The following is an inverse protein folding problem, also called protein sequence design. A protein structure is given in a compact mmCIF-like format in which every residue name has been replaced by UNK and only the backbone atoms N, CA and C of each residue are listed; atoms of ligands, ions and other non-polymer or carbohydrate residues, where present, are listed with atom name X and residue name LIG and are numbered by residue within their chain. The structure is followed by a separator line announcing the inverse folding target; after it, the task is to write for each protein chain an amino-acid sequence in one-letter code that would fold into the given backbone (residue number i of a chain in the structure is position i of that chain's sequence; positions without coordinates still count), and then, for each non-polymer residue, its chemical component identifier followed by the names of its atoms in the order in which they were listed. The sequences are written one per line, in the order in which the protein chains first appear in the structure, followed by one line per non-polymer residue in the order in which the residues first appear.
data_IF_911173335507
#
_entry.id   IF_911173335507
#
_cell.length_a   1.000
_cell.length_b   1.000
_cell.length_c   1.000
_cell.angle_alpha   90.00
_cell.angle_beta   90.00
_cell.angle_gamma   90.00
#
_symmetry.space_group_name_H-M   'P 1'
#
loop_
_entity.id
_entity.type
_entity.pdbx_description
1 polymer ?
#
# COMPACT_ATOMS: atom_id res chain seq x y z
N UNK A 1 32.73 0.71 -71.23
CA UNK A 1 31.51 1.28 -71.39
C UNK A 1 30.91 0.91 -70.00
N UNK A 2 30.83 1.89 -69.10
CA UNK A 2 29.80 1.58 -68.29
C UNK A 2 28.93 3.00 -68.13
N UNK A 3 27.55 2.61 -68.15
CA UNK A 3 26.28 3.33 -68.34
C UNK A 3 26.24 4.04 -67.59
N UNK A 4 25.76 5.49 -66.83
CA UNK A 4 25.22 5.99 -65.66
C UNK A 4 24.12 5.81 -65.97
N UNK A 5 23.06 5.34 -65.10
CA UNK A 5 22.13 5.60 -64.76
C UNK A 5 21.85 6.33 -63.63
N UNK A 6 21.51 7.49 -63.67
CA UNK A 6 21.48 8.67 -62.39
C UNK A 6 19.65 7.87 -61.46
N UNK A 7 20.50 7.71 -60.06
CA UNK A 7 19.33 7.63 -59.27
C UNK A 7 18.81 8.72 -58.35
N UNK A 8 17.83 9.17 -58.89
CA UNK A 8 17.09 10.34 -57.86
C UNK A 8 16.91 9.89 -56.77
N UNK A 9 17.33 10.65 -55.68
CA UNK A 9 16.94 10.40 -53.97
C UNK A 9 15.53 11.45 -53.75
N UNK A 10 14.61 10.48 -53.89
CA UNK A 10 13.34 11.67 -53.12
C UNK A 10 13.05 11.18 -51.69
N UNK A 11 13.73 12.56 -51.05
CA UNK A 11 13.96 12.55 -49.51
C UNK A 11 12.17 12.41 -49.06
N UNK A 12 11.97 11.65 -48.84
CA UNK A 12 10.59 11.51 -48.27
C UNK A 12 10.64 12.26 -46.65
N UNK A 13 10.75 13.27 -46.46
CA UNK A 13 10.72 13.64 -45.05
C UNK A 13 9.20 12.97 -44.16
N UNK A 14 9.47 12.14 -43.53
CA UNK A 14 8.74 11.58 -42.39
C UNK A 14 8.42 12.34 -41.27
N UNK A 15 8.06 13.15 -40.93
CA UNK A 15 7.90 13.39 -40.06
C UNK A 15 7.37 12.88 -38.46
N UNK A 16 7.97 11.97 -38.19
CA UNK A 16 7.67 10.99 -37.06
C UNK A 16 6.90 12.36 -35.91
N UNK A 17 6.01 12.61 -35.93
CA UNK A 17 5.09 13.29 -34.82
C UNK A 17 5.80 12.63 -33.63
N UNK A 18 6.51 12.48 -32.70
CA UNK A 18 6.45 12.42 -31.31
C UNK A 18 5.60 12.93 -31.00
N UNK A 19 4.03 12.10 -30.29
CA UNK A 19 3.42 12.06 -29.33
C UNK A 19 4.27 12.20 -28.10
N UNK A 20 4.56 13.59 -27.63
CA UNK A 20 5.21 13.66 -26.11
C UNK A 20 3.89 13.29 -25.42
N UNK A 21 4.11 11.90 -24.82
CA UNK A 21 3.39 11.09 -23.79
C UNK A 21 3.75 12.18 -22.57
N UNK A 22 2.49 13.15 -22.00
CA UNK A 22 2.85 13.91 -20.95
C UNK A 22 3.35 13.12 -19.70
N UNK A 23 3.98 13.80 -19.47
CA UNK A 23 5.27 12.98 -18.09
C UNK A 23 4.11 12.76 -16.67
N UNK A 24 3.22 11.82 -16.92
CA UNK A 24 2.63 11.11 -15.84
C UNK A 24 3.50 9.24 -15.44
N UNK A 25 4.98 9.66 -16.04
CA UNK A 25 5.51 8.17 -15.67
C UNK A 25 6.48 8.30 -14.72
N UNK A 26 6.65 9.76 -14.09
CA UNK A 26 7.64 10.42 -13.57
C UNK A 26 7.17 9.60 -11.60
N UNK A 27 5.80 9.95 -11.84
CA UNK A 27 5.29 9.75 -10.35
C UNK A 27 5.39 8.27 -9.52
N UNK A 28 5.43 7.34 -10.77
CA UNK A 28 5.60 5.98 -10.35
C UNK A 28 6.78 5.86 -9.37
N UNK A 29 7.72 6.31 -9.53
CA UNK A 29 9.10 6.00 -8.94
C UNK A 29 9.34 6.61 -7.26
N UNK A 30 8.28 7.58 -7.08
CA UNK A 30 7.96 8.07 -5.43
C UNK A 30 6.72 7.12 -4.92
N UNK A 31 6.19 5.70 -5.13
CA UNK A 31 5.56 5.00 -4.34
C UNK A 31 6.49 4.15 -3.35
N UNK A 32 7.75 3.96 -3.43
CA UNK A 32 8.38 3.44 -2.45
C UNK A 32 10.42 4.56 -2.62
N UNK A 33 10.70 4.27 -1.44
CA UNK A 33 12.12 4.95 -1.85
C UNK A 33 12.69 4.56 -0.37
N UNK A 34 14.50 4.53 -1.51
CA UNK A 34 15.46 4.77 -0.64
C UNK A 34 15.70 5.60 0.02
N UNK A 35 16.24 5.54 1.23
CA UNK A 35 16.42 7.08 2.12
C UNK A 35 17.76 7.50 2.10
N UNK A 36 18.39 8.69 0.59
CA UNK A 36 19.29 8.43 0.63
C UNK A 36 20.53 7.13 0.09
N UNK A 37 21.08 6.61 0.59
CA UNK A 37 21.54 5.59 0.07
C UNK A 37 21.20 3.71 0.83
N UNK A 38 20.64 2.87 0.17
CA UNK A 38 20.07 1.38 0.25
C UNK A 38 21.37 1.03 1.69
N UNK A 39 20.89 1.04 2.40
CA UNK A 39 21.54 0.39 4.24
C UNK A 39 20.57 -0.90 4.40
N UNK A 40 20.07 -1.13 3.79
CA UNK A 40 19.50 -2.32 3.67
C UNK A 40 20.62 -3.70 2.95
N UNK A 41 20.66 -4.85 4.02
CA UNK A 41 21.40 -5.67 3.86
C UNK A 41 20.50 -7.25 3.63
N UNK A 42 21.65 -8.11 2.75
CA UNK A 42 20.84 -9.50 2.40
C UNK A 42 20.50 -10.38 3.90
N UNK A 43 19.16 -10.80 4.73
CA UNK A 43 19.08 -11.76 5.07
C UNK A 43 20.13 -11.96 6.13
N UNK A 44 20.91 -13.11 5.16
CA UNK A 44 22.12 -13.61 5.93
C UNK A 44 23.05 -12.84 6.79
N UNK A 45 23.13 -11.49 6.60
CA UNK A 45 24.44 -10.41 7.24
C UNK A 45 23.89 -10.26 8.65
N UNK A 46 22.25 -11.03 8.48
CA UNK A 46 22.41 -10.57 10.53
C UNK A 46 21.67 -12.00 11.04
N UNK A 47 22.44 -12.93 10.89
CA UNK A 47 22.20 -14.48 11.21
C UNK A 47 22.83 -14.73 12.51
N UNK A 48 24.10 -13.50 12.71
CA UNK A 48 24.97 -13.91 14.32
C UNK A 48 24.63 -12.53 14.74
N UNK A 49 24.15 -11.48 14.52
CA UNK A 49 23.88 -10.43 15.67
C UNK A 49 22.42 -9.92 15.92
N UNK A 50 21.86 -10.67 14.95
CA UNK A 50 20.25 -11.41 15.12
C UNK A 50 19.11 -11.77 14.57
N UNK A 51 19.96 -13.31 15.48
CA UNK A 51 19.19 -14.30 15.02
C UNK A 51 17.69 -14.93 15.32
N UNK A 52 17.12 -13.97 16.10
CA UNK A 52 15.72 -13.49 16.71
C UNK A 52 15.14 -12.83 15.14
N UNK A 53 15.53 -12.20 14.60
CA UNK A 53 15.00 -10.98 13.96
C UNK A 53 14.92 -11.97 12.20
N UNK A 54 16.20 -13.00 12.49
CA UNK A 54 16.23 -13.59 11.31
C UNK A 54 15.41 -14.73 11.19
N UNK A 55 15.23 -15.28 12.33
CA UNK A 55 14.16 -16.55 12.84
C UNK A 55 12.93 -15.98 12.16
N UNK A 56 12.36 -14.89 12.53
CA UNK A 56 11.32 -13.80 12.04
C UNK A 56 10.87 -13.67 10.74
N UNK A 57 12.00 -13.72 9.88
CA UNK A 57 11.90 -12.79 8.93
C UNK A 57 11.46 -14.45 8.00
N UNK A 58 11.75 -15.71 8.18
CA UNK A 58 11.41 -17.24 7.43
C UNK A 58 9.45 -16.52 7.42
N UNK A 59 8.96 -16.11 7.69
CA UNK A 59 7.20 -15.63 8.00
C UNK A 59 7.52 -15.05 6.49
N UNK A 60 8.65 -13.82 5.78
CA UNK A 60 7.95 -13.30 4.84
C UNK A 60 8.21 -13.99 3.87
N UNK A 61 7.22 -13.77 2.99
CA UNK A 61 6.93 -13.99 1.26
C UNK A 61 7.60 -13.10 0.38
N UNK A 62 7.95 -13.39 -0.88
CA UNK A 62 8.40 -12.74 -2.12
C UNK A 62 6.54 -12.88 -3.02
N UNK A 63 6.37 -12.07 -3.40
CA UNK A 63 4.90 -12.13 -4.18
C UNK A 63 5.33 -11.76 -6.04
N UNK A 64 4.46 -12.84 -6.24
CA UNK A 64 4.90 -12.67 -7.83
C UNK A 64 3.38 -12.25 -8.29
N UNK A 65 3.00 -11.19 -8.89
CA UNK A 65 1.90 -10.29 -9.60
C UNK A 65 2.16 -11.24 -11.25
N UNK A 66 1.78 -12.30 -10.86
CA UNK A 66 1.41 -12.43 -12.95
C UNK A 66 0.82 -11.83 -13.54
N UNK A 67 -0.16 -11.26 -12.87
CA UNK A 67 -1.10 -10.34 -13.97
C UNK A 67 -1.10 -9.28 -14.54
N UNK A 68 -0.24 -8.68 -13.35
CA UNK A 68 0.78 -7.45 -14.04
C UNK A 68 1.87 -7.32 -14.02
N UNK A 69 2.65 -8.13 -13.92
CA UNK A 69 4.11 -8.38 -14.81
C UNK A 69 5.02 -7.83 -12.97
N UNK A 70 4.43 -7.59 -11.72
CA UNK A 70 5.27 -6.60 -11.10
C UNK A 70 5.44 -7.79 -9.97
N UNK A 71 5.98 -7.22 -8.62
CA UNK A 71 6.21 -8.23 -7.27
C UNK A 71 5.87 -7.18 -5.81
N UNK A 72 5.48 -7.58 -5.12
CA UNK A 72 5.02 -7.29 -3.53
C UNK A 72 6.02 -8.45 -2.60
N UNK A 73 5.36 -8.07 -1.43
CA UNK A 73 6.17 -8.28 -0.47
C UNK A 73 4.60 -8.74 0.32
N UNK A 74 4.66 -9.93 1.09
CA UNK A 74 3.79 -10.73 2.10
C UNK A 74 3.86 -11.09 2.78
N UNK A 75 3.21 -11.47 4.24
CA UNK A 75 4.10 -12.50 5.00
C UNK A 75 2.61 -13.22 5.76
N UNK A 76 2.98 -14.22 6.48
CA UNK A 76 2.12 -15.00 7.62
C UNK A 76 1.82 -14.42 8.68
N UNK A 77 0.36 -13.44 8.93
CA UNK A 77 -0.41 -13.03 9.63
C UNK A 77 -1.22 -14.31 10.54
N UNK A 78 -0.93 -14.40 12.18
CA UNK A 78 -1.64 -15.38 12.71
C UNK A 78 -1.12 -17.00 12.69
N UNK A 79 -1.64 -18.21 12.80
CA UNK A 79 -1.49 -19.29 12.93
C UNK A 79 -1.92 -20.23 11.87
N UNK A 80 -2.91 -19.36 11.26
CA UNK A 80 -4.01 -20.04 10.34
C UNK A 80 -3.54 -20.25 8.79
N UNK A 81 -2.48 -19.82 8.28
CA UNK A 81 -2.10 -19.43 6.97
C UNK A 81 -2.68 -18.38 6.51
N UNK A 82 -2.90 -17.59 6.45
CA UNK A 82 -3.38 -16.18 6.52
C UNK A 82 -2.17 -15.52 5.87
N UNK A 83 -2.36 -14.66 4.84
CA UNK A 83 -0.83 -14.23 4.78
C UNK A 83 -1.51 -12.25 4.59
N UNK A 84 -0.34 -11.54 4.65
CA UNK A 84 -1.14 -9.92 4.81
C UNK A 84 -0.41 -9.13 3.97
N UNK A 85 -0.37 -8.60 2.53
CA UNK A 85 -0.06 -7.53 2.10
C UNK A 85 -0.40 -6.34 1.74
N UNK A 86 -0.33 -5.52 0.50
CA UNK A 86 -1.11 -3.96 0.58
C UNK A 86 -2.34 -4.49 -0.84
N UNK A 87 -3.86 -3.56 -0.60
CA UNK A 87 -4.65 -3.90 -1.22
C UNK A 87 -4.10 -3.84 -2.57
N UNK A 88 -3.35 -2.56 -2.91
CA UNK A 88 -2.51 -2.31 -4.27
C UNK A 88 -1.74 -3.45 -5.16
N UNK A 89 -1.61 -4.68 -4.15
CA UNK A 89 -0.57 -5.89 -4.46
C UNK A 89 -1.99 -6.64 -4.85
N UNK A 90 -2.60 -6.79 -4.19
CA UNK A 90 -4.10 -8.18 -4.54
C UNK A 90 -5.42 -7.18 -4.23
N UNK A 91 -5.93 -6.92 -5.23
CA UNK A 91 -7.02 -5.76 -4.79
C UNK A 91 -8.64 -6.18 -5.25
N UNK A 92 -7.90 -7.56 -6.22
CA UNK A 92 -9.30 -8.24 -6.63
C UNK A 92 -9.01 -10.01 -6.77
N UNK A 93 -10.05 -10.29 -6.93
CA UNK A 93 -10.19 -12.10 -7.11
C UNK A 93 -9.18 -12.35 -7.86
N UNK A 94 -9.20 -11.95 -9.48
CA UNK A 94 -8.41 -12.13 -10.91
C UNK A 94 -6.66 -11.33 -10.14
N UNK A 95 -6.50 -10.80 -9.28
CA UNK A 95 -5.51 -10.36 -8.77
C UNK A 95 -4.87 -11.44 -7.63
N UNK A 96 -5.36 -11.89 -6.98
CA UNK A 96 -5.53 -13.06 -6.08
C UNK A 96 -5.29 -14.49 -6.72
N UNK A 97 -5.77 -15.05 -7.81
CA UNK A 97 -6.21 -15.66 -8.69
C UNK A 97 -4.34 -16.02 -9.25
N UNK A 98 -3.54 -14.65 -9.47
CA UNK A 98 -2.34 -14.85 -10.34
C UNK A 98 -1.79 -14.06 -9.61
N UNK A 99 -1.57 -14.52 -8.00
CA UNK A 99 -0.35 -14.10 -7.59
C UNK A 99 0.24 -15.12 -6.79
N UNK A 100 1.71 -15.81 -6.80
CA UNK A 100 2.27 -16.58 -6.44
C UNK A 100 3.04 -16.26 -5.31
N UNK A 101 2.81 -17.06 -4.27
CA UNK A 101 3.85 -16.99 -3.03
C UNK A 101 4.80 -17.62 -2.92
N UNK A 102 6.31 -17.02 -2.71
CA UNK A 102 7.07 -17.35 -2.82
C UNK A 102 8.00 -17.29 -1.37
N UNK A 103 8.40 -18.41 -0.40
CA UNK A 103 9.12 -18.15 0.63
C UNK A 103 10.33 -18.39 0.35
N UNK A 104 11.27 -18.50 1.47
CA UNK A 104 12.78 -18.79 1.47
C UNK A 104 13.64 -18.28 -0.09
N UNK A 105 13.55 -16.97 -0.94
CA UNK A 105 13.68 -16.38 -1.61
C UNK A 105 14.91 -15.93 -0.89
N UNK A 106 16.36 -16.40 -0.04
CA UNK A 106 17.18 -15.31 0.17
C UNK A 106 18.52 -16.06 -0.39
N UNK A 107 19.35 -14.67 -0.29
CA UNK A 107 20.84 -14.86 -0.87
C UNK A 107 21.65 -16.25 0.10
N UNK A 108 22.71 -17.12 -0.54
CA UNK A 108 23.11 -17.72 0.33
C UNK A 108 24.40 -17.13 1.49
N UNK A 109 24.89 -16.07 0.72
CA UNK A 109 26.32 -15.07 1.23
C UNK A 109 25.92 -13.69 1.57
N UNK A 110 26.06 -12.81 2.86
CA UNK A 110 25.74 -11.52 3.32
C UNK A 110 26.53 -11.09 2.24
N UNK A 111 27.35 -11.01 1.13
CA UNK A 111 28.08 -9.66 0.37
C UNK A 111 27.40 -10.47 -1.13
N UNK A 112 26.64 -11.45 -1.62
CA UNK A 112 26.28 -11.78 -2.42
C UNK A 112 24.85 -11.05 -3.24
N UNK A 113 25.80 -10.90 -4.70
CA UNK A 113 24.72 -9.71 -5.84
C UNK A 113 23.53 -10.64 -5.98
N UNK A 114 22.37 -9.68 -5.85
CA UNK A 114 20.97 -10.18 -6.29
C UNK A 114 20.61 -9.49 -7.41
N UNK A 115 19.08 -9.61 -7.61
CA UNK A 115 18.45 -9.02 -8.87
C UNK A 115 17.58 -9.46 -8.67
N UNK A 116 16.42 -8.73 -9.81
CA UNK A 116 15.32 -9.64 -9.55
C UNK A 116 14.50 -10.24 -10.29
N UNK A 117 14.02 -11.34 -9.26
CA UNK A 117 13.69 -12.92 -9.09
C UNK A 117 14.73 -13.97 -9.19
N UNK A 118 16.25 -13.12 -8.97
CA UNK A 118 16.78 -14.34 -8.36
C UNK A 118 16.85 -15.20 -7.35
N UNK A 119 17.92 -15.99 -6.80
CA UNK A 119 17.42 -17.13 -5.72
C UNK A 119 16.37 -17.16 -5.60
N UNK A 120 15.71 -17.90 -6.49
CA UNK A 120 14.55 -18.60 -6.53
C UNK A 120 14.39 -19.42 -4.91
N UNK A 121 13.52 -19.55 -4.31
CA UNK A 121 12.90 -19.92 -2.75
C UNK A 121 12.24 -20.92 -3.29
N UNK A 122 11.14 -21.63 -2.52
CA UNK A 122 10.06 -22.00 -2.53
C UNK A 122 9.26 -21.97 -2.23
N UNK A 123 8.10 -22.34 -3.71
CA UNK A 123 6.89 -22.01 -4.25
C UNK A 123 6.12 -22.83 -3.35
N UNK A 124 5.28 -21.91 -2.64
CA UNK A 124 4.02 -22.24 -1.37
C UNK A 124 2.57 -22.26 -2.45
N UNK A 125 2.09 -21.25 -3.17
CA UNK A 125 1.53 -21.09 -3.96
C UNK A 125 0.65 -20.07 -5.31
N UNK A 126 0.33 -21.05 -6.18
CA UNK A 126 -0.06 -19.85 -7.51
C UNK A 126 -0.80 -18.88 -7.11
N UNK A 127 -1.47 -19.38 -6.41
CA UNK A 127 -3.17 -18.37 -6.20
C UNK A 127 -2.78 -18.54 -4.70
N UNK A 128 -3.71 -16.81 -4.29
CA UNK A 128 -4.63 -16.78 -2.78
C UNK A 128 -5.55 -16.75 -3.30
N UNK A 129 -6.37 -16.57 -2.16
CA UNK A 129 -8.31 -16.21 -2.09
C UNK A 129 -8.33 -15.22 -1.64
N UNK A 130 -8.66 -14.49 -1.19
CA UNK A 130 -9.09 -12.77 -0.39
C UNK A 130 -10.23 -12.53 0.72
N UNK A 131 -9.65 -12.72 1.82
CA UNK A 131 -10.66 -12.96 2.41
C UNK A 131 -11.18 -11.85 2.64
N UNK A 132 -10.40 -10.52 3.55
CA UNK A 132 -10.54 -9.52 3.34
C UNK A 132 -9.71 -8.21 2.69
N UNK A 133 -10.22 -7.53 2.16
CA UNK A 133 -8.98 -6.35 1.94
C UNK A 133 -10.02 -4.75 1.91
N UNK A 134 -8.91 -3.90 2.50
CA UNK A 134 -9.61 -2.23 2.50
C UNK A 134 -9.03 -1.75 1.66
N UNK A 135 -9.57 -0.80 1.01
CA UNK A 135 -8.66 0.15 0.26
C UNK A 135 -8.43 1.18 0.54
N UNK A 136 -8.80 1.93 1.85
CA UNK A 136 -8.60 3.35 2.33
C UNK A 136 -7.25 3.20 3.18
N UNK A 137 -7.19 1.77 3.80
CA UNK A 137 -6.17 1.47 4.67
C UNK A 137 -5.17 0.18 3.99
N UNK A 138 -5.12 1.02 2.87
CA UNK A 138 -4.29 -0.33 1.20
C UNK A 138 -3.78 -1.71 2.12
N UNK A 139 -4.51 -2.47 2.34
CA UNK A 139 -4.09 -3.57 3.01
C UNK A 139 -5.46 -4.78 2.38
N UNK A 140 -4.68 -6.16 2.36
CA UNK A 140 -5.34 -7.09 1.96
C UNK A 140 -5.40 -8.29 2.91
N UNK A 141 -5.95 -8.94 3.31
CA UNK A 141 -6.09 -10.32 3.97
C UNK A 141 -6.27 -11.06 2.92
N UNK A 142 -5.16 -12.35 2.91
CA UNK A 142 -5.54 -13.60 1.78
C UNK A 142 -5.16 -14.65 2.76
N UNK A 143 -5.94 -15.82 2.22
CA UNK A 143 -5.44 -17.00 2.23
C UNK A 143 -4.63 -18.05 1.33
N UNK A 144 -3.22 -18.24 1.92
CA UNK A 144 -2.87 -18.96 0.57
C UNK A 144 -3.67 -20.59 0.53
N UNK A 145 -3.15 -20.40 -0.98
CA UNK A 145 -4.24 -22.27 -1.18
C UNK A 145 -2.48 -22.70 -1.54
N UNK A 146 -1.97 -23.43 -0.74
CA UNK A 146 -0.97 -24.01 -0.49
C UNK A 146 -1.19 -25.18 -1.76
N UNK A 147 -0.16 -25.16 -2.32
CA UNK A 147 0.37 -26.14 -3.34
C UNK A 147 0.53 -27.91 -2.56
N UNK A 148 -0.19 -28.97 -2.74
CA UNK A 148 -0.44 -29.86 -2.27
C UNK A 148 0.90 -30.32 -1.78
N UNK A 149 0.87 -30.91 -0.18
CA UNK A 149 2.51 -31.25 0.78
C UNK A 149 3.16 -30.11 1.10
N UNK A 150 2.88 -28.40 0.73
CA UNK A 150 3.74 -27.46 1.30
C UNK A 150 3.35 -27.12 2.67
N UNK A 151 4.30 -27.44 4.07
CA UNK A 151 4.18 -27.19 5.40
C UNK A 151 4.32 -25.90 5.50
N UNK A 152 3.67 -25.01 5.78
CA UNK A 152 3.76 -23.44 6.67
C UNK A 152 4.71 -23.68 8.13
N UNK A 153 4.61 -25.24 9.08
CA UNK A 153 5.70 -24.79 10.10
C UNK A 153 6.88 -24.64 10.19
N UNK A 154 7.69 -24.47 9.58
CA UNK A 154 8.74 -24.38 9.25
C UNK A 154 9.10 -22.38 9.04
N UNK A 155 8.26 -22.08 8.76
CA UNK A 155 7.93 -20.32 8.48
C UNK A 155 7.49 -19.79 9.57
N UNK A 156 6.84 -20.39 10.73
CA UNK A 156 5.99 -19.41 10.94
C UNK A 156 5.23 -18.60 11.05
N UNK A 157 5.00 -17.70 11.93
CA UNK A 157 4.13 -16.74 11.51
C UNK A 157 4.84 -15.50 12.30
N UNK A 158 4.33 -14.31 11.80
CA UNK A 158 4.26 -12.95 12.68
C UNK A 158 2.91 -12.60 13.16
N UNK A 159 3.22 -11.75 14.48
CA UNK A 159 2.20 -10.96 15.31
C UNK A 159 1.82 -9.73 15.47
N UNK A 160 0.99 -8.92 15.14
CA UNK A 160 1.28 -7.76 15.24
C UNK A 160 0.91 -7.00 16.60
N UNK A 161 1.35 -5.80 16.79
CA UNK A 161 1.14 -5.31 18.09
C UNK A 161 -0.44 -4.83 18.08
N UNK A 162 -1.24 -4.67 19.27
CA UNK A 162 -2.29 -3.30 19.68
C UNK A 162 -1.97 -2.10 20.21
N UNK A 163 -0.74 -2.04 20.33
CA UNK A 163 -0.66 -1.04 20.69
C UNK A 163 0.33 0.49 19.75
N UNK A 164 -0.14 1.18 20.24
CA UNK A 164 0.63 2.99 19.33
C UNK A 164 1.84 2.53 19.70
N UNK A 165 2.67 3.55 18.68
CA UNK A 165 4.03 3.60 19.08
C UNK A 165 4.36 5.17 18.75
N UNK A 166 5.66 5.38 19.63
CA UNK A 166 5.58 7.04 19.04
C UNK A 166 7.27 7.41 18.79
N UNK A 167 6.91 8.93 18.12
CA UNK A 167 7.89 9.14 17.16
C UNK A 167 9.60 8.84 17.96
N UNK A 168 10.50 8.40 17.63
CA UNK A 168 12.04 7.74 17.73
C UNK A 168 11.56 6.47 18.20
N UNK A 169 10.96 5.82 18.59
CA UNK A 169 10.53 4.24 18.59
C UNK A 169 11.48 3.68 17.36
N UNK A 170 12.05 2.39 18.08
CA UNK A 170 13.10 1.88 17.00
C UNK A 170 12.22 1.20 16.16
N UNK A 171 12.78 0.59 14.97
CA UNK A 171 12.04 -0.13 14.18
C UNK A 171 13.02 -1.07 12.76
N UNK A 172 12.59 -1.71 12.27
CA UNK A 172 12.73 -2.34 10.77
C UNK A 172 12.34 -2.86 10.29
N UNK A 173 12.60 -3.28 8.93
CA UNK A 173 11.58 -3.59 7.77
C UNK A 173 12.55 -4.92 6.80
N UNK A 174 11.71 -6.12 6.77
CA UNK A 174 12.27 -7.19 6.35
C UNK A 174 11.11 -7.13 4.83
N UNK A 175 11.90 -8.03 3.97
CA UNK A 175 11.29 -7.25 2.74
C UNK A 175 11.67 -7.65 1.50
N UNK A 176 11.19 -7.76 0.21
CA UNK A 176 11.42 -8.51 -1.10
C UNK A 176 11.66 -7.05 -1.98
N UNK A 177 12.73 -6.16 -1.70
CA UNK A 177 12.62 -4.79 -2.71
C UNK A 177 13.44 -5.15 -3.97
N UNK A 178 12.24 -4.83 -4.93
CA UNK A 178 12.72 -4.98 -6.32
C UNK A 178 12.64 -6.40 -6.34
N UNK A 179 11.61 -7.26 -5.95
CA UNK A 179 11.49 -8.69 -6.27
C UNK A 179 12.83 -9.57 -5.77
N UNK A 180 13.92 -8.48 -5.45
CA UNK A 180 15.00 -9.41 -5.21
C UNK A 180 14.90 -10.32 -3.77
N UNK A 181 15.76 -11.29 -3.73
CA UNK A 181 15.91 -12.27 -2.50
C UNK A 181 15.60 -11.17 -1.30
N UNK A 182 15.65 -11.72 0.02
CA UNK A 182 14.84 -11.03 1.30
C UNK A 182 16.05 -10.16 1.67
N UNK A 183 15.87 -8.72 2.06
CA UNK A 183 16.57 -7.83 2.29
C UNK A 183 15.92 -6.65 3.95
N UNK A 184 16.93 -6.93 4.67
CA UNK A 184 16.74 -6.45 6.28
C UNK A 184 17.30 -4.90 6.19
N UNK A 185 16.34 -4.12 6.32
CA UNK A 185 16.60 -3.05 6.32
C UNK A 185 16.08 -2.40 7.79
N UNK A 186 17.35 -2.29 8.53
CA UNK A 186 17.55 -2.24 9.88
C UNK A 186 18.51 -1.11 10.05
N UNK A 187 19.87 -0.86 9.77
CA UNK A 187 20.88 0.49 9.96
C UNK A 187 20.13 1.48 8.70
N UNK A 188 20.46 2.79 9.75
CA UNK A 188 20.69 4.10 8.84
C UNK A 188 20.88 5.27 9.42
N UNK A 189 22.30 5.65 8.74
CA UNK A 189 23.14 6.86 8.88
C UNK A 189 23.82 6.53 9.77
N UNK A 190 24.61 5.15 9.85
CA UNK A 190 25.43 4.58 11.06
C UNK A 190 25.08 4.56 12.30
N UNK A 191 23.71 4.98 12.57
CA UNK A 191 22.82 3.99 13.50
C UNK A 191 22.14 2.89 13.86
N UNK A 192 22.46 1.95 14.35
CA UNK A 192 22.08 0.62 14.44
C UNK A 192 20.54 0.31 14.70
N UNK A 193 19.88 0.79 14.19
CA UNK A 193 18.39 0.64 14.22
C UNK A 193 17.70 2.05 13.40
N UNK A 194 16.88 1.89 13.01
CA UNK A 194 15.82 2.69 12.21
C UNK A 194 14.41 3.24 13.18
N UNK A 195 14.23 3.62 12.98
CA UNK A 195 13.18 4.93 13.77
C UNK A 195 11.61 5.05 12.88
N UNK A 196 10.68 5.10 13.66
CA UNK A 196 9.49 5.96 13.48
C UNK A 196 9.59 7.40 13.42
N UNK A 197 9.72 8.10 12.30
CA UNK A 197 10.18 9.72 12.15
C UNK A 197 8.58 10.35 12.56
N UNK A 198 7.28 9.93 12.48
CA UNK A 198 6.57 10.42 12.83
C UNK A 198 5.23 9.44 13.02
N UNK A 199 4.35 9.95 13.98
CA UNK A 199 3.02 8.24 14.21
C UNK A 199 1.42 9.47 13.47
N UNK A 200 2.18 11.16 13.23
CA UNK A 200 0.95 11.45 12.12
C UNK A 200 1.17 12.16 11.07
N UNK A 201 1.00 10.93 10.17
CA UNK A 201 0.75 11.53 8.57
C UNK A 201 -0.03 11.40 7.59
N UNK A 202 -0.95 12.18 6.87
CA UNK A 202 -2.07 12.31 6.01
C UNK A 202 -1.66 13.29 4.66
N UNK A 203 -1.47 12.85 3.67
CA UNK A 203 -1.24 13.40 2.24
C UNK A 203 -2.78 14.84 2.37
N UNK A 204 -2.17 15.93 2.04
CA UNK A 204 -2.66 16.73 1.80
C UNK A 204 -4.10 17.16 1.08
N UNK A 205 -3.54 16.25 -0.36
CA UNK A 205 -4.40 15.85 -1.28
C UNK A 205 -3.89 14.28 -1.83
N UNK A 206 -5.52 14.09 -2.28
CA UNK A 206 -5.61 12.59 -3.29
C UNK A 206 -4.29 12.19 -3.91
N UNK A 207 -3.18 11.11 -3.49
CA UNK A 207 -2.66 10.47 -3.96
C UNK A 207 -2.61 9.15 -4.37
N UNK A 208 -1.71 8.15 -4.80
CA UNK A 208 -1.59 6.90 -4.70
C UNK A 208 -1.04 6.57 -3.47
N UNK A 209 -0.90 7.36 -2.89
CA UNK A 209 -0.76 7.17 -1.45
C UNK A 209 -1.70 6.88 -0.08
N UNK A 210 -2.65 7.51 -0.72
CA UNK A 210 -3.89 7.25 0.10
C UNK A 210 -4.22 8.33 1.03
N UNK A 211 -5.13 9.29 1.22
CA UNK A 211 -5.41 9.96 2.36
C UNK A 211 -5.78 9.51 3.40
N UNK A 212 -4.73 8.69 4.54
CA UNK A 212 -4.52 8.19 5.50
C UNK A 212 -3.82 8.65 6.32
N UNK A 213 -3.86 8.37 7.39
CA UNK A 213 -3.09 8.58 8.92
C UNK A 213 -2.71 7.60 8.78
N UNK A 214 -1.01 8.04 8.75
CA UNK A 214 -0.13 6.66 8.52
C UNK A 214 1.62 7.01 9.67
N UNK A 215 2.08 5.76 9.61
CA UNK A 215 3.34 5.93 10.39
C UNK A 215 4.39 6.48 9.14
N UNK A 216 5.52 7.33 9.83
CA UNK A 216 6.48 7.65 9.28
C UNK A 216 8.23 6.67 9.71
N UNK A 217 8.56 5.91 8.52
CA UNK A 217 9.71 5.47 9.09
C UNK A 217 11.02 6.05 7.71
N UNK A 218 11.98 6.11 8.64
CA UNK A 218 13.19 6.71 7.59
C UNK A 218 14.04 4.98 6.80
N UNK A 219 13.61 4.02 7.29
CA UNK A 219 14.17 2.63 6.82
C UNK A 219 13.79 3.17 5.32
N UNK A 220 15.01 2.39 4.91
CA UNK A 220 15.00 1.95 3.13
C UNK A 220 14.13 0.75 2.53
N UNK A 221 13.55 1.34 1.36
CA UNK A 221 12.39 0.87 0.76
C UNK A 221 12.33 0.73 -0.54
N UNK A 222 11.93 -0.42 -1.43
CA UNK A 222 12.05 0.32 -3.43
C UNK A 222 10.91 -0.60 -3.69
N UNK A 223 10.69 -0.01 -4.94
CA UNK A 223 9.40 -1.13 -5.73
C UNK A 223 9.53 -2.33 -5.08
N UNK A 224 7.94 -2.82 -5.12
CA UNK A 224 7.82 -4.41 -4.50
C UNK A 224 8.42 -4.43 -2.80
N UNK A 225 8.53 -3.36 -2.36
CA UNK A 225 8.48 -3.36 -1.05
C UNK A 225 7.13 -3.21 -0.15
N UNK A 226 6.23 -3.32 -1.40
CA UNK A 226 4.99 -2.87 -0.98
C UNK A 226 4.59 -4.48 -0.26
N UNK A 227 3.56 -4.17 0.89
CA UNK A 227 3.14 -5.49 2.09
C UNK A 227 4.33 -5.66 3.08
N UNK A 228 5.38 -4.79 2.86
CA UNK A 228 6.53 -5.41 4.39
C UNK A 228 5.84 -4.90 5.41
N UNK A 229 6.35 -5.92 6.23
CA UNK A 229 6.02 -5.70 7.53
C UNK A 229 7.04 -4.25 8.35
N UNK A 230 5.85 -3.26 8.71
CA UNK A 230 7.36 -2.71 9.59
C UNK A 230 7.27 -3.34 11.20
N UNK A 231 8.25 -3.72 11.48
CA UNK A 231 8.22 -4.46 12.98
C UNK A 231 8.92 -3.02 14.02
N UNK A 232 8.77 -3.42 15.38
CA UNK A 232 9.32 -2.71 16.44
C UNK A 232 10.80 -3.42 16.84
N UNK A 233 11.61 -2.84 16.59
CA UNK A 233 13.25 -3.58 17.09
C UNK A 233 13.41 -3.94 18.51
N UNK A 234 12.45 -4.01 19.60
CA UNK A 234 12.54 -4.43 20.50
C UNK A 234 11.82 -5.35 20.81
N UNK A 235 10.30 -5.58 20.41
CA UNK A 235 9.41 -6.78 20.48
C UNK A 235 9.43 -7.84 19.15
N UNK A 236 9.81 -7.57 18.35
CA UNK A 236 10.17 -8.19 17.17
C UNK A 236 8.24 -8.09 16.56
N UNK A 237 7.46 -7.26 16.73
CA UNK A 237 5.77 -6.96 16.84
C UNK A 237 5.91 -6.38 15.69
N UNK A 238 4.72 -6.36 14.56
CA UNK A 238 4.77 -5.80 13.93
C UNK A 238 3.75 -4.49 14.01
N UNK A 239 4.35 -3.70 13.18
CA UNK A 239 3.44 -2.01 14.20
C UNK A 239 3.10 -1.20 12.70
N UNK A 240 3.58 -1.66 11.92
CA UNK A 240 2.57 -1.65 10.40
C UNK A 240 2.89 -1.78 9.56
N UNK A 241 2.11 -1.84 8.90
CA UNK A 241 2.21 -2.47 6.91
C UNK A 241 2.64 -1.06 5.53
N UNK A 242 3.83 -1.23 5.09
CA UNK A 242 4.69 -0.50 4.63
C UNK A 242 4.06 -0.33 3.43
N UNK A 243 3.65 0.95 2.84
CA UNK A 243 2.43 0.94 1.90
C UNK A 243 2.92 2.30 0.68
N UNK A 244 3.79 2.97 1.58
CA UNK A 244 4.32 4.16 0.39
C UNK A 244 5.83 4.69 0.51
N UNK A 245 6.32 5.53 -0.14
CA UNK A 245 7.71 5.80 0.00
C UNK A 245 7.27 7.58 0.04
N UNK A 246 8.22 8.12 -0.03
CA UNK A 246 8.31 9.74 0.66
C UNK A 246 9.73 10.07 0.84
N UNK A 247 10.59 9.61 0.87
CA UNK A 247 12.30 9.67 0.92
C UNK A 247 12.70 10.68 -0.37
N UNK A 248 12.70 11.66 -0.45
CA UNK A 248 13.41 12.24 -1.91
C UNK A 248 15.00 12.63 -1.25
N UNK A 249 15.77 12.05 -2.35
CA UNK A 249 17.30 12.03 -2.36
C UNK A 249 17.47 13.60 -2.40
N UNK A 250 18.25 14.25 -1.83
CA UNK A 250 19.01 15.11 -1.73
C UNK A 250 18.12 16.02 -0.70
N UNK A 251 17.37 15.42 0.36
CA UNK A 251 16.49 16.68 1.85
C UNK A 251 17.47 16.50 2.96
N UNK A 252 17.96 16.98 3.37
CA UNK A 252 18.65 16.77 4.67
C UNK A 252 17.43 16.99 5.60
N UNK A 253 16.51 17.15 5.33
CA UNK A 253 15.33 17.07 6.18
C UNK A 253 14.77 15.31 5.93
N UNK A 254 14.48 14.39 6.80
CA UNK A 254 14.22 13.32 6.68
C UNK A 254 12.80 13.05 5.85
N UNK A 255 13.08 12.64 4.44
CA UNK A 255 12.01 12.16 3.87
C UNK A 255 11.95 10.84 4.76
N UNK A 256 10.46 10.45 4.66
CA UNK A 256 9.39 9.43 5.05
C UNK A 256 9.14 8.45 4.22
N UNK A 257 9.77 7.02 4.56
CA UNK A 257 8.85 5.76 4.36
C UNK A 257 7.49 6.08 5.01
N UNK A 258 6.43 5.22 4.66
CA UNK A 258 5.09 5.66 5.06
C UNK A 258 4.29 3.94 5.37
N UNK A 259 4.13 3.88 6.25
CA UNK A 259 3.18 2.50 6.94
C UNK A 259 1.96 2.47 7.76
N UNK A 260 0.84 1.60 7.03
CA UNK A 260 -0.40 1.82 7.66
C UNK A 260 -0.06 1.29 9.04
N UNK A 261 -0.88 2.25 9.87
CA UNK A 261 -1.01 1.79 11.39
C UNK A 261 -1.62 0.24 11.66
N UNK A 262 -1.34 -0.72 11.83
CA UNK A 262 -1.38 -1.96 12.44
C UNK A 262 -2.67 -2.03 13.49
N UNK A 263 -2.58 -1.12 14.08
CA UNK A 263 -3.95 -0.53 15.11
C UNK A 263 -5.18 -0.29 14.51
N UNK A 264 -4.96 0.27 12.94
CA UNK A 264 -6.54 0.80 12.24
C UNK A 264 -6.74 -1.22 11.65
N UNK A 265 -5.59 -1.54 10.97
CA UNK A 265 -6.13 -2.79 10.23
C UNK A 265 -6.46 -3.62 11.36
N UNK A 266 -6.28 -3.91 12.56
CA UNK A 266 -6.58 -4.94 13.72
C UNK A 266 -8.05 -4.59 14.24
N UNK A 267 -8.11 -3.13 14.16
CA UNK A 267 -9.86 -2.95 14.57
C UNK A 267 -10.47 -3.16 13.36
N UNK A 268 -10.61 -2.84 12.20
CA UNK A 268 -11.47 -3.33 11.27
C UNK A 268 -11.22 -4.97 11.08
N UNK A 269 -10.89 -5.97 10.96
CA UNK A 269 -10.09 -7.33 11.07
C UNK A 269 -11.16 -7.58 12.57
N UNK A 270 -11.16 -7.18 13.48
CA UNK A 270 -11.99 -7.51 14.85
C UNK A 270 -13.63 -7.05 14.29
N UNK A 271 -14.05 -6.08 14.10
CA UNK A 271 -14.73 -5.36 13.54
C UNK A 271 -15.47 -6.50 12.49
N UNK A 272 -15.06 -6.98 11.44
CA UNK A 272 -15.51 -7.81 10.57
C UNK A 272 -15.34 -9.27 10.67
N UNK A 273 -15.14 -9.62 11.77
CA UNK A 273 -14.92 -11.28 12.71
C UNK A 273 -13.98 -12.23 11.49
N UNK A 274 -12.72 -11.47 11.04
CA UNK A 274 -11.59 -12.16 10.20
C UNK A 274 -10.27 -11.82 10.70
N UNK A 275 -10.32 -11.53 12.07
CA UNK A 275 -9.21 -11.48 12.42
C UNK A 275 -8.33 -13.06 12.57
N UNK A 276 -6.99 -13.07 12.00
CA UNK A 276 -6.90 -14.51 12.06
C UNK A 276 -6.14 -15.07 14.02
N UNK A 277 -6.48 -16.32 13.78
CA UNK A 277 -6.00 -16.72 15.13
C UNK A 277 -4.56 -16.77 15.32
N UNK A 278 -4.32 -16.38 17.11
CA UNK A 278 -2.82 -15.81 17.21
C UNK A 278 -2.04 -14.50 16.47
N UNK A 279 -2.95 -13.78 15.57
CA UNK A 279 -2.58 -12.81 14.96
C UNK A 279 -2.02 -11.57 15.50
N UNK A 280 -2.52 -11.14 17.04
CA UNK A 280 -2.42 -9.70 17.69
C UNK A 280 -1.86 -10.80 19.05
N UNK A 281 -0.48 -10.29 19.87
CA UNK A 281 -0.25 -10.13 20.73
C UNK A 281 0.02 -9.16 21.39
N UNK A 282 -1.17 -8.87 22.47
CA UNK A 282 -1.31 -7.75 23.85
C UNK A 282 -0.33 -7.52 24.22
N UNK A 283 0.73 -6.36 24.69
CA UNK A 283 1.96 -6.31 25.68
C UNK A 283 1.40 -6.02 27.19
N UNK A 284 0.08 -6.20 27.37
CA UNK A 284 -0.58 -5.19 28.42
C UNK A 284 -0.56 -3.89 28.39
N UNK A 285 -1.39 -3.36 29.29
CA UNK A 285 -3.10 -3.08 29.81
C UNK A 285 -3.92 -3.08 28.97
N UNK A 286 -5.08 -3.51 28.45
CA UNK A 286 -6.15 -3.18 27.76
C UNK A 286 -6.52 -1.97 28.85
N UNK A 287 -6.46 -0.68 28.73
CA UNK A 287 -7.58 0.38 29.82
C UNK A 287 -8.61 -0.24 28.57
N UNK A 288 -10.11 -0.42 28.86
CA UNK A 288 -11.16 -0.08 28.96
C UNK A 288 -11.16 1.23 28.27
N UNK A 289 -11.10 1.36 27.17
CA UNK A 289 -11.25 2.99 26.60
C UNK A 289 -12.63 2.68 26.98
N UNK A 290 -13.55 3.07 27.91
CA UNK A 290 -15.15 3.43 28.43
C UNK A 290 -15.03 4.83 27.01
N UNK A 291 -16.12 3.74 26.06
CA UNK A 291 -17.10 4.60 25.24
C UNK A 291 -17.58 5.49 25.85
N UNK A 292 -16.83 7.35 25.47
CA UNK A 292 -17.85 8.20 25.91
C UNK A 292 -19.02 7.77 25.13
N UNK A 293 -20.34 7.83 26.25
CA UNK A 293 -21.61 8.00 25.61
C UNK A 293 -21.53 9.42 25.02
N UNK A 294 -22.29 9.46 24.54
CA UNK A 294 -22.35 10.68 23.44
C UNK A 294 -23.89 10.90 24.06
N UNK A 295 -23.85 11.60 25.26
CA UNK A 295 -25.32 12.14 25.73
C UNK A 295 -26.06 12.99 24.31
N UNK A 296 -27.37 12.83 24.11
CA UNK A 296 -27.99 13.45 23.23
C UNK A 296 -27.76 14.92 23.69
N UNK A 297 -27.67 16.06 22.40
CA UNK A 297 -27.64 17.23 21.98
C UNK A 297 -28.65 17.69 22.67
N UNK A 298 -28.91 18.52 23.70
CA UNK A 298 -30.26 18.80 24.27
C UNK A 298 -30.33 20.33 23.38
N UNK A 299 -31.42 20.01 23.03
CA UNK A 299 -32.22 20.99 21.68
C UNK A 299 -32.03 22.47 22.01
N UNK A 300 -31.75 23.70 22.58
CA UNK A 300 -31.89 24.81 22.41
C UNK A 300 -33.34 25.42 22.08
N UNK A 301 -34.04 25.89 22.92
CA UNK A 301 -35.58 26.53 22.62
C UNK A 301 -35.00 27.18 21.67
N UNK A 302 -36.42 27.90 20.55
CA UNK A 302 -36.22 29.28 19.80
C UNK A 302 -36.30 30.42 20.09
N UNK A 303 -35.13 31.11 20.37
CA UNK A 303 -35.71 32.82 20.86
C UNK A 303 -36.07 33.23 19.50
N UNK A 304 -37.21 34.28 20.04
CA UNK A 304 -37.79 35.13 19.01
C UNK A 304 -37.14 35.73 18.20
N UNK A 305 -37.74 35.80 16.41
CA UNK A 305 -36.89 36.45 15.71
C UNK A 305 -37.69 37.76 15.40
N UNK A 306 -36.89 39.42 15.48
CA UNK A 306 -37.68 40.63 15.10
C UNK A 306 -37.90 40.38 13.75
N UNK A 307 -38.78 41.11 13.10
CA UNK A 307 -39.79 40.74 11.69
C UNK A 307 -38.88 42.12 11.08
N UNK A 308 -38.31 42.37 10.16
CA UNK A 308 -38.07 43.48 9.35
C UNK A 308 -38.93 42.73 7.93
N UNK A 309 -39.70 43.83 7.20
CA UNK A 309 -40.22 43.76 5.65
C UNK A 309 -39.39 43.14 4.46
N UNK A 310 -40.83 43.04 3.94
CA UNK A 310 -39.75 42.12 2.57
C UNK A 310 -39.63 43.05 1.79
N UNK A 311 -38.03 42.60 0.98
CA UNK A 311 -38.12 43.24 0.03
C UNK A 311 -38.02 42.43 -0.96
N UNK A 312 -38.93 43.18 -2.44
CA UNK A 312 -39.33 42.27 -3.58
C UNK A 312 -37.89 41.92 -4.65
N UNK A 313 -37.62 40.86 -4.78
CA UNK A 313 -36.57 40.36 -5.39
C UNK A 313 -37.63 39.40 -6.45
N UNK A 314 -36.76 39.56 -8.28
CA UNK A 314 -38.41 38.76 -9.03
C UNK A 314 -38.22 37.48 -9.24
N UNK A 315 -39.26 36.89 -9.49
CA UNK A 315 -39.34 35.76 -10.43
C UNK A 315 -38.32 34.94 -10.98
N UNK A 316 -37.54 33.99 -11.08
CA UNK A 316 -37.18 33.65 -12.19
C UNK A 316 -37.95 31.88 -12.65
N UNK A 317 -37.90 31.95 -13.92
CA UNK A 317 -38.80 30.89 -14.21
C UNK A 317 -38.55 29.66 -14.32
N UNK A 318 -39.66 29.03 -13.73
CA UNK A 318 -40.03 27.26 -13.91
C UNK A 318 -39.52 26.98 -14.88
N UNK A 319 -37.94 25.92 -15.34
CA UNK A 319 -37.85 25.01 -15.94
C UNK A 319 -38.51 23.32 -15.41
N UNK A 320 -39.65 23.35 -16.41
CA UNK A 320 -39.82 21.99 -16.75
C UNK A 320 -38.54 20.86 -17.14
N UNK A 321 -38.42 19.81 -15.96
CA UNK A 321 -37.41 18.94 -16.22
C UNK A 321 -37.19 18.25 -17.28
N UNK A 322 -36.07 18.83 -17.84
CA UNK A 322 -35.36 17.59 -19.06
C UNK A 322 -35.43 15.86 -19.09
N UNK A 323 -35.69 15.64 -19.33
CA UNK A 323 -35.63 13.52 -19.37
C UNK A 323 -33.86 13.75 -19.24
N UNK A 324 -33.70 13.14 -17.83
CA UNK A 324 -31.94 13.06 -17.71
C UNK A 324 -31.43 11.70 -18.79
N UNK A 325 -30.35 11.86 -19.58
CA UNK A 325 -29.60 10.72 -20.13
C UNK A 325 -29.11 9.65 -19.28
N UNK A 326 -29.07 10.30 -18.32
CA UNK A 326 -28.21 9.52 -17.17
C UNK A 326 -29.45 8.72 -16.15
N UNK A 327 -29.09 7.61 -15.75
CA UNK A 327 -29.29 6.59 -14.56
C UNK A 327 -29.82 7.82 -13.49
N UNK A 328 -30.36 7.43 -12.60
CA UNK A 328 -29.94 7.61 -10.98
C UNK A 328 -29.05 7.47 -10.21
N UNK A 329 -28.30 8.38 -9.95
CA UNK A 329 -27.02 8.50 -9.14
C UNK A 329 -27.43 7.03 -8.20
N UNK A 330 -26.17 5.85 -8.15
CA UNK A 330 -25.97 5.39 -7.14
C UNK A 330 -25.18 5.77 -6.32
N UNK A 331 -25.17 6.16 -5.03
CA UNK A 331 -24.23 6.50 -3.98
C UNK A 331 -23.41 4.80 -3.27
N UNK A 332 -22.03 4.88 -3.77
CA UNK A 332 -21.35 4.01 -3.11
C UNK A 332 -21.14 2.68 -4.27
N UNK A 333 -21.61 2.79 -4.94
CA UNK A 333 -21.64 1.81 -6.25
C UNK A 333 -20.20 1.50 -6.39
N UNK A 334 -19.95 0.18 -6.85
CA UNK A 334 -18.63 -0.06 -7.89
C UNK A 334 -18.94 -1.11 -8.82
N UNK A 335 -18.31 0.01 -9.96
CA UNK A 335 -19.36 -0.82 -11.31
C UNK A 335 -17.83 -1.95 -11.73
N UNK A 336 -17.71 -3.03 -11.74
CA UNK A 336 -17.20 -3.97 -12.74
C UNK A 336 -16.52 -3.86 -13.46
N UNK A 337 -15.34 -3.79 -14.09
CA UNK A 337 -14.84 -3.54 -15.68
C UNK A 337 -13.94 -2.06 -15.31
N UNK A 338 -12.72 -2.53 -16.60
CA UNK A 338 -12.20 -1.04 -17.02
C UNK A 338 -12.86 0.06 -17.70
N UNK A 339 -13.89 -0.32 -18.12
CA UNK A 339 -14.51 0.61 -19.36
C UNK A 339 -15.18 1.83 -18.89
N UNK A 340 -14.77 2.27 -17.73
CA UNK A 340 -15.14 3.35 -16.95
C UNK A 340 -14.05 4.54 -16.63
N UNK A 341 -14.94 5.35 -17.76
CA UNK A 341 -13.80 7.17 -17.62
C UNK A 341 -14.44 7.90 -16.52
N UNK A 342 -13.74 8.66 -15.62
CA UNK A 342 -14.29 9.69 -14.53
C UNK A 342 -14.19 11.18 -15.07
N UNK A 343 -15.20 11.45 -14.40
CA UNK A 343 -14.80 13.48 -14.71
C UNK A 343 -15.14 13.73 -13.20
N UNK A 344 -14.60 14.96 -12.94
CA UNK A 344 -15.35 15.98 -12.05
C UNK A 344 -15.49 17.35 -12.04
N UNK A 345 -16.67 17.63 -11.13
CA UNK A 345 -17.72 18.35 -11.04
C UNK A 345 -17.97 18.92 -9.80
N UNK A 346 -18.83 19.70 -9.61
CA UNK A 346 -19.29 20.79 -8.38
C UNK A 346 -20.26 19.60 -7.59
N UNK A 347 -21.15 19.15 -8.21
CA UNK A 347 -22.51 18.34 -8.08
C UNK A 347 -22.45 17.02 -9.07
N UNK A 348 -22.51 16.24 -7.82
CA UNK A 348 -22.58 14.67 -9.55
C UNK A 348 -23.60 14.43 -10.07
N UNK A 349 -24.91 15.88 -9.99
CA UNK A 349 -25.68 15.70 -10.92
C UNK A 349 -25.09 16.52 -12.21
N UNK A 350 -24.07 17.01 -12.07
CA UNK A 350 -23.70 17.93 -13.24
C UNK A 350 -23.05 16.89 -13.95
N UNK A 351 -22.15 16.03 -13.61
CA UNK A 351 -21.42 14.87 -14.38
C UNK A 351 -22.20 14.29 -15.76
N UNK A 352 -23.65 14.54 -15.55
CA UNK A 352 -24.40 14.00 -16.90
C UNK A 352 -23.94 14.44 -17.80
N UNK A 353 -23.74 15.88 -18.41
CA UNK A 353 -23.21 16.62 -19.09
C UNK A 353 -21.78 16.71 -19.48
N UNK A 354 -21.01 15.51 -19.33
CA UNK A 354 -20.02 15.09 -19.76
C UNK A 354 -20.21 14.28 -20.50
N UNK A 355 -21.26 13.48 -20.39
CA UNK A 355 -22.00 11.96 -21.45
C UNK A 355 -21.99 12.19 -22.90
N UNK A 356 -21.44 13.63 -23.59
CA UNK A 356 -21.51 13.68 -25.19
C UNK A 356 -20.54 13.40 -26.14
#
# INVERSE_FOLDING_TARGET
MVSLTKALAVLGLITVGQAQIPAFFEDVEQLESICNTDESQNNVCYKDSEPAKVSKSKAIARLRLNYIGSWCTGWLFGSEGHLMTNHHCINSADAAAFTRVEFDAVTPGCQDSSSRGSHPGKIAAENVTVIFSDRALDFALVKVNLIDEFDLTPYGYLQASDQTVKVNDTAYVMGHPNGRPRRIAMVKDGAPTGRITTTNYTETKPSLCLNVDRLGHNLDTEQGSSGTPLLSATTNLVIGLHNCGGCKAATTAYGANYAIKMTYIINLLRENNVLPKDAVKSTGTLIPTTTPISTPPTTPTPSATTTLPPTTTPTAPSTTPVPSKCSLIEDNTDYAGFDVASTSRANAADCCVDCD
#
